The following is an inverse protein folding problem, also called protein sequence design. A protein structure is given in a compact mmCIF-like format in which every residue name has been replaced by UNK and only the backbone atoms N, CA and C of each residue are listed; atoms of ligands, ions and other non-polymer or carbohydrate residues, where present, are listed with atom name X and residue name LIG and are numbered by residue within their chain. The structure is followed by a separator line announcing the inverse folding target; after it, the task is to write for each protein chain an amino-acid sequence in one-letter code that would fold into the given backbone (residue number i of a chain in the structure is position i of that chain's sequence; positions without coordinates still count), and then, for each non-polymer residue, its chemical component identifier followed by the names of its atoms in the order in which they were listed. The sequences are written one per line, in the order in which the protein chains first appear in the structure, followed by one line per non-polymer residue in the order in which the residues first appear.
data_IF_138886379648
#
_entry.id   IF_138886379648
#
_cell.length_a   1.000
_cell.length_b   1.000
_cell.length_c   1.000
_cell.angle_alpha   90.00
_cell.angle_beta   90.00
_cell.angle_gamma   90.00
#
_symmetry.space_group_name_H-M   'P 1'
#
loop_
_entity.id
_entity.type
_entity.pdbx_description
1 polymer ?
#
# COMPACT_ATOMS: atom_id res chain seq x y z
N UNK A 1 7.18 -10.95 -0.39
CA UNK A 1 6.74 -11.83 -1.98
C UNK A 1 7.38 -12.81 -1.70
N UNK A 2 7.15 -13.81 -2.83
CA UNK A 2 7.49 -15.42 -3.04
C UNK A 2 8.61 -15.44 -4.05
N UNK A 3 9.45 -16.07 -3.15
CA UNK A 3 11.21 -16.02 -4.24
C UNK A 3 11.54 -17.31 -4.33
N UNK A 4 12.15 -17.71 -5.15
CA UNK A 4 12.31 -18.99 -5.87
C UNK A 4 13.81 -19.07 -6.37
N UNK A 5 15.03 -19.73 -5.19
CA UNK A 5 15.99 -19.54 -5.82
C UNK A 5 16.62 -20.61 -6.78
N UNK A 6 17.51 -20.30 -8.07
CA UNK A 6 17.75 -21.60 -9.42
C UNK A 6 18.64 -22.48 -8.01
N UNK A 7 18.63 -23.79 -8.39
CA UNK A 7 19.41 -24.70 -7.72
C UNK A 7 20.49 -24.59 -8.03
N UNK A 8 21.13 -24.07 -9.11
CA UNK A 8 22.94 -23.43 -9.74
C UNK A 8 23.64 -22.78 -8.54
N UNK A 9 22.62 -22.00 -7.78
CA UNK A 9 22.69 -21.02 -6.49
C UNK A 9 23.67 -22.09 -5.57
N UNK A 10 22.91 -22.96 -5.15
CA UNK A 10 23.54 -24.45 -4.41
C UNK A 10 24.76 -25.11 -4.52
N UNK A 11 24.48 -25.49 -5.88
CA UNK A 11 25.42 -26.63 -6.03
C UNK A 11 26.89 -26.20 -7.12
N UNK A 12 26.92 -24.92 -6.72
CA UNK A 12 28.41 -24.19 -7.15
C UNK A 12 29.34 -24.51 -6.33
N UNK A 13 30.19 -25.54 -7.36
CA UNK A 13 31.07 -26.07 -6.35
C UNK A 13 31.79 -24.90 -5.78
N UNK A 14 32.82 -24.06 -6.34
CA UNK A 14 33.28 -22.28 -5.91
C UNK A 14 32.50 -21.18 -6.13
N UNK A 15 31.35 -21.23 -5.20
CA UNK A 15 30.54 -19.77 -6.24
C UNK A 15 31.55 -18.22 -5.62
N UNK A 16 31.58 -17.57 -6.19
CA UNK A 16 32.67 -16.35 -5.94
C UNK A 16 32.12 -15.21 -4.92
N UNK A 17 32.90 -14.55 -4.21
CA UNK A 17 32.23 -14.25 -3.16
C UNK A 17 31.15 -13.29 -2.82
N UNK A 18 30.93 -12.54 -3.87
CA UNK A 18 29.12 -11.86 -4.06
C UNK A 18 28.36 -12.30 -4.25
N UNK A 19 28.16 -13.56 -4.71
CA UNK A 19 26.93 -14.67 -5.30
C UNK A 19 26.96 -15.11 -3.71
N UNK A 20 27.88 -15.64 -2.58
CA UNK A 20 27.50 -16.07 -1.22
C UNK A 20 26.75 -15.00 -0.75
N UNK A 21 27.47 -13.18 -0.77
CA UNK A 21 26.97 -12.30 -0.22
C UNK A 21 25.82 -11.73 -0.02
N UNK A 22 25.44 -11.93 -1.50
CA UNK A 22 23.94 -11.94 -2.08
C UNK A 22 22.67 -13.38 -1.33
N UNK A 23 23.41 -14.33 -1.76
CA UNK A 23 22.82 -15.69 -0.88
C UNK A 23 22.10 -15.32 0.67
N UNK A 24 23.38 -14.87 1.24
CA UNK A 24 23.21 -14.51 2.70
C UNK A 24 22.08 -13.60 2.91
N UNK A 25 21.95 -12.18 1.66
CA UNK A 25 21.09 -11.48 2.35
C UNK A 25 19.83 -11.86 1.99
N UNK A 26 20.09 -13.24 0.95
CA UNK A 26 18.39 -13.24 0.53
C UNK A 26 17.67 -14.50 1.79
N UNK A 27 18.81 -15.42 2.06
CA UNK A 27 18.04 -15.79 3.62
C UNK A 27 17.86 -15.31 4.66
N UNK A 28 18.73 -13.94 5.18
CA UNK A 28 17.96 -13.01 6.00
C UNK A 28 17.01 -13.15 5.93
N UNK A 29 16.25 -12.46 5.10
CA UNK A 29 15.49 -11.76 4.77
C UNK A 29 13.91 -12.73 4.62
N UNK A 30 14.33 -13.64 4.45
CA UNK A 30 13.27 -15.49 4.64
C UNK A 30 13.41 -15.48 5.56
N UNK A 31 14.77 -15.52 6.60
CA UNK A 31 14.47 -15.80 8.01
C UNK A 31 13.48 -14.62 8.86
N UNK A 32 13.63 -13.76 8.45
CA UNK A 32 12.90 -12.36 9.21
C UNK A 32 11.38 -12.67 8.49
N UNK A 33 11.22 -13.40 7.46
CA UNK A 33 9.63 -13.55 6.83
C UNK A 33 9.60 -12.14 6.43
N UNK A 34 10.69 -11.44 5.65
CA UNK A 34 10.18 -10.35 4.53
C UNK A 34 9.47 -10.91 3.14
N UNK A 35 10.12 -11.92 2.67
CA UNK A 35 9.86 -12.82 1.60
C UNK A 35 9.42 -13.97 2.03
N UNK A 36 8.72 -15.05 1.12
CA UNK A 36 8.61 -16.38 1.28
C UNK A 36 9.50 -16.83 0.63
N UNK A 37 10.40 -18.00 0.87
CA UNK A 37 11.35 -18.56 0.14
C UNK A 37 10.36 -20.16 -0.34
N UNK A 38 10.49 -20.30 -1.70
CA UNK A 38 9.76 -21.14 -2.50
C UNK A 38 11.08 -22.54 -2.44
N UNK A 39 10.99 -23.72 -1.91
CA UNK A 39 12.37 -24.68 -2.11
C UNK A 39 11.81 -25.95 -2.66
N UNK A 40 12.46 -25.95 -3.77
CA UNK A 40 11.89 -27.58 -4.09
C UNK A 40 12.65 -27.99 -3.46
N UNK A 41 12.13 -29.38 -2.90
CA UNK A 41 11.86 -30.88 -1.49
C UNK A 41 13.38 -31.62 -2.43
N UNK A 42 13.91 -31.61 -4.02
CA UNK A 42 14.93 -31.82 -4.84
C UNK A 42 16.33 -31.47 -4.44
N UNK A 43 16.41 -30.07 -3.96
CA UNK A 43 17.29 -29.63 -3.28
C UNK A 43 17.72 -29.14 -2.16
N UNK A 44 16.91 -29.56 -0.93
CA UNK A 44 17.25 -29.46 0.31
C UNK A 44 18.59 -29.69 0.68
N UNK A 45 18.91 -31.07 0.37
CA UNK A 45 20.58 -31.45 0.80
C UNK A 45 21.65 -30.82 -0.08
N UNK A 46 21.79 -30.03 -0.96
CA UNK A 46 22.12 -29.25 -1.71
C UNK A 46 22.50 -28.11 -0.94
N UNK A 47 21.44 -27.59 -0.44
CA UNK A 47 21.28 -26.27 0.20
C UNK A 47 21.45 -26.66 1.43
N UNK A 48 22.14 -27.40 2.22
CA UNK A 48 22.54 -28.36 3.44
C UNK A 48 23.79 -28.05 3.37
N UNK A 49 24.65 -28.56 2.17
CA UNK A 49 25.90 -28.61 1.82
C UNK A 49 26.18 -27.19 1.75
N UNK A 50 25.92 -26.83 0.92
CA UNK A 50 26.19 -25.14 0.59
C UNK A 50 26.17 -24.53 2.01
N UNK A 51 25.37 -24.66 2.54
CA UNK A 51 25.25 -24.01 4.03
C UNK A 51 26.31 -24.53 5.25
N UNK A 52 26.75 -25.70 5.28
CA UNK A 52 27.77 -26.12 6.16
C UNK A 52 29.28 -25.21 5.82
N UNK A 53 29.43 -25.37 4.02
CA UNK A 53 30.26 -24.81 3.52
C UNK A 53 30.63 -23.12 4.04
N UNK A 54 29.47 -22.74 3.49
CA UNK A 54 29.58 -21.02 3.41
C UNK A 54 29.12 -20.44 4.48
N UNK A 55 27.84 -20.94 5.22
CA UNK A 55 27.84 -20.11 6.05
C UNK A 55 27.13 -20.97 7.57
N UNK A 56 28.19 -21.69 8.13
CA UNK A 56 28.81 -22.65 9.30
C UNK A 56 28.14 -22.25 10.77
N UNK A 57 28.19 -21.22 11.02
CA UNK A 57 27.34 -20.48 12.29
C UNK A 57 25.94 -20.43 11.40
N UNK A 58 25.11 -20.34 10.72
CA UNK A 58 23.53 -20.19 10.68
C UNK A 58 23.09 -21.34 9.67
N UNK A 59 23.67 -22.34 9.64
CA UNK A 59 23.50 -23.71 9.02
C UNK A 59 22.10 -24.49 8.92
N UNK A 60 22.31 -24.51 10.16
CA UNK A 60 21.17 -25.36 10.72
C UNK A 60 19.71 -24.15 10.94
N UNK A 61 20.28 -23.36 11.54
CA UNK A 61 18.99 -22.22 11.32
C UNK A 61 18.11 -22.25 9.46
N UNK A 62 19.35 -21.77 8.88
CA UNK A 62 18.57 -21.92 7.30
C UNK A 62 18.25 -22.63 6.61
N UNK A 63 19.13 -24.21 7.22
CA UNK A 63 18.66 -25.52 6.78
C UNK A 63 16.61 -25.65 7.60
N UNK A 64 16.54 -25.40 8.54
CA UNK A 64 15.57 -25.67 9.21
C UNK A 64 14.48 -24.90 8.30
N UNK A 65 14.87 -23.45 7.91
CA UNK A 65 13.79 -23.10 7.03
C UNK A 65 14.25 -23.36 5.54
N UNK A 66 14.48 -24.27 5.33
CA UNK A 66 14.48 -24.29 3.78
C UNK A 66 13.74 -26.02 3.64
N UNK A 67 13.86 -26.01 4.99
CA UNK A 67 12.91 -27.49 5.14
C UNK A 67 11.40 -27.51 5.13
N UNK A 68 11.07 -26.57 6.19
CA UNK A 68 9.88 -25.74 6.33
C UNK A 68 9.45 -25.06 5.01
N UNK A 69 9.91 -24.26 4.09
CA UNK A 69 9.32 -24.07 3.00
C UNK A 69 9.18 -24.94 2.15
N UNK A 70 10.11 -25.84 1.68
CA UNK A 70 10.20 -27.33 0.77
C UNK A 70 8.25 -27.88 1.37
N UNK A 71 8.10 -28.14 2.60
CA UNK A 71 6.43 -28.57 2.65
C UNK A 71 5.41 -27.97 2.37
N UNK A 72 6.06 -26.20 2.73
CA UNK A 72 5.31 -25.58 2.25
C UNK A 72 4.55 -25.24 0.93
N UNK A 73 5.93 -25.44 -0.17
CA UNK A 73 5.84 -26.01 -1.66
C UNK A 73 4.99 -26.45 -1.62
N UNK A 74 5.21 -27.79 -1.36
CA UNK A 74 4.14 -29.04 -1.78
C UNK A 74 2.78 -28.65 -1.40
N UNK A 75 2.71 -28.00 0.16
CA UNK A 75 1.11 -27.74 -0.35
C UNK A 75 0.65 -26.92 -1.12
N UNK A 76 1.02 -25.99 -1.85
CA UNK A 76 0.48 -25.29 -2.86
C UNK A 76 -0.13 -25.40 -4.15
N UNK A 77 1.22 -26.85 -4.57
CA UNK A 77 0.69 -27.46 -5.83
C UNK A 77 -0.73 -27.54 -6.16
N UNK A 78 -1.82 -27.02 -5.13
CA UNK A 78 -3.21 -27.67 -5.54
C UNK A 78 -3.85 -25.87 -6.16
N UNK A 79 -3.85 -26.27 -7.35
CA UNK A 79 -4.77 -25.99 -8.58
C UNK A 79 -5.21 -24.22 -8.06
N UNK A 80 -4.70 -23.19 -7.73
CA UNK A 80 -5.63 -21.87 -7.35
C UNK A 80 -4.63 -20.70 -7.69
N UNK A 81 -3.04 -20.53 -7.31
CA UNK A 81 -2.02 -19.45 -7.22
C UNK A 81 -0.92 -19.63 -7.90
N UNK A 82 -0.99 -19.50 -9.31
CA UNK A 82 -0.07 -19.63 -10.43
C UNK A 82 0.59 -18.03 -10.50
N UNK A 83 0.04 -16.90 -10.00
CA UNK A 83 0.59 -15.86 -10.21
C UNK A 83 1.67 -14.98 -9.02
N UNK A 84 2.83 -14.78 -9.71
CA UNK A 84 3.57 -13.93 -8.72
C UNK A 84 4.45 -15.09 -8.05
N UNK A 85 5.91 -15.86 -8.43
CA UNK A 85 6.56 -16.16 -7.68
C UNK A 85 8.13 -15.75 -8.74
N UNK A 86 8.47 -14.77 -8.23
CA UNK A 86 9.90 -14.33 -8.20
C UNK A 86 11.08 -15.37 -8.77
N UNK A 87 11.00 -16.32 -10.04
CA UNK A 87 12.60 -17.18 -9.77
C UNK A 87 13.98 -15.99 -10.25
N UNK A 88 14.78 -16.46 -8.94
CA UNK A 88 16.10 -15.60 -9.23
C UNK A 88 17.79 -17.04 -10.27
N UNK A 89 17.73 -16.32 -10.82
CA UNK A 89 18.95 -17.35 -11.51
C UNK A 89 20.21 -16.86 -10.96
N UNK A 90 21.39 -17.62 -10.81
CA UNK A 90 22.62 -17.37 -10.09
C UNK A 90 22.98 -15.78 -10.69
N UNK A 91 23.03 -16.14 -11.99
CA UNK A 91 23.49 -14.79 -12.51
C UNK A 91 22.97 -13.11 -12.46
N UNK A 92 21.63 -13.65 -11.87
CA UNK A 92 21.05 -12.05 -10.99
C UNK A 92 20.94 -12.05 -10.02
N UNK A 93 20.98 -13.39 -9.18
CA UNK A 93 21.45 -13.29 -7.63
C UNK A 93 21.94 -12.02 -7.06
N UNK A 94 23.21 -11.03 -6.85
CA UNK A 94 23.09 -10.16 -6.86
C UNK A 94 22.39 -8.76 -6.55
N UNK A 95 21.71 -8.66 -8.51
CA UNK A 95 20.86 -7.30 -8.40
C UNK A 95 19.71 -8.01 -7.62
N UNK A 96 19.42 -9.16 -7.66
CA UNK A 96 17.67 -9.29 -7.23
C UNK A 96 17.73 -9.19 -5.45
N UNK A 97 19.17 -9.95 -5.09
CA UNK A 97 19.63 -10.05 -3.64
C UNK A 97 19.50 -8.12 -3.13
N UNK A 98 20.19 -6.88 -4.25
CA UNK A 98 20.00 -5.29 -3.93
C UNK A 98 18.57 -5.02 -3.59
N UNK A 99 17.86 -5.49 -4.59
CA UNK A 99 16.54 -5.00 -5.31
C UNK A 99 15.59 -5.73 -3.65
N UNK A 100 15.48 -7.03 -3.59
CA UNK A 100 14.56 -7.81 -2.53
C UNK A 100 14.95 -7.36 -1.29
N UNK A 101 16.05 -6.79 -0.78
CA UNK A 101 16.59 -6.13 0.61
C UNK A 101 16.06 -4.51 0.70
N UNK A 102 15.84 -4.35 -0.59
CA UNK A 102 15.51 -2.77 -0.36
C UNK A 102 14.34 -2.36 0.18
N UNK A 103 14.01 -1.36 0.71
CA UNK A 103 12.73 -0.89 1.37
C UNK A 103 11.82 -1.04 0.12
N UNK A 104 10.15 -1.29 0.24
CA UNK A 104 9.41 -0.92 -0.91
C UNK A 104 9.16 0.31 -0.47
N UNK A 105 8.58 1.10 -1.92
CA UNK A 105 8.25 2.59 -1.80
C UNK A 105 7.16 2.86 -2.13
N UNK A 106 6.00 3.68 -1.00
CA UNK A 106 5.00 3.91 -1.47
C UNK A 106 5.24 5.75 -1.26
N UNK A 107 4.50 6.37 -2.34
CA UNK A 107 4.82 7.24 -2.82
C UNK A 107 3.26 7.78 -3.01
N UNK A 108 3.51 8.68 -2.15
CA UNK A 108 2.19 10.13 -1.53
C UNK A 108 2.55 11.43 -1.77
N UNK A 109 1.24 12.18 -1.40
CA UNK A 109 1.34 13.56 -1.62
C UNK A 109 2.01 14.17 -0.73
N UNK A 110 1.33 13.84 0.51
CA UNK A 110 1.75 14.66 1.72
C UNK A 110 2.22 13.55 3.09
N UNK A 111 3.17 13.89 3.97
CA UNK A 111 3.61 13.02 5.05
C UNK A 111 2.55 13.33 5.88
N UNK A 112 2.58 14.31 6.29
CA UNK A 112 1.16 14.65 7.94
C UNK A 112 -0.29 13.86 7.43
N UNK A 113 -0.51 14.09 6.21
CA UNK A 113 -1.65 13.67 6.15
C UNK A 113 -2.02 12.09 5.28
N UNK A 114 -1.54 11.84 3.93
CA UNK A 114 -1.72 10.69 3.47
C UNK A 114 -0.94 9.35 4.43
N UNK A 115 0.51 9.96 5.04
CA UNK A 115 0.72 8.60 5.68
C UNK A 115 -0.35 8.29 7.22
N UNK A 116 -1.24 9.24 7.41
CA UNK A 116 -1.85 8.74 9.17
C UNK A 116 -2.86 8.63 7.91
N UNK A 117 -3.64 8.98 7.16
CA UNK A 117 -4.80 7.84 6.30
C UNK A 117 -4.27 6.27 6.22
N UNK A 118 -3.20 6.50 5.30
CA UNK A 118 -2.86 4.94 5.22
C UNK A 118 -2.28 4.49 6.54
N UNK A 119 -1.84 5.00 7.45
CA UNK A 119 -1.57 4.10 8.63
C UNK A 119 -2.97 3.77 9.93
N UNK A 120 -3.86 4.37 9.56
CA UNK A 120 -5.02 4.32 9.92
C UNK A 120 -5.77 2.89 9.43
N UNK A 121 -5.51 3.01 8.07
CA UNK A 121 -6.28 2.26 7.01
C UNK A 121 -5.64 1.01 6.97
N UNK A 122 -4.45 0.55 7.33
CA UNK A 122 -3.81 -0.31 7.36
C UNK A 122 -4.19 -1.28 8.78
N UNK A 123 -4.25 -0.16 9.43
CA UNK A 123 -4.66 -0.96 10.94
C UNK A 123 -6.46 -1.17 11.37
N UNK A 124 -7.33 -0.30 10.75
CA UNK A 124 -8.35 -1.01 10.47
C UNK A 124 -8.44 -1.96 10.03
N UNK A 125 -8.08 -2.40 9.06
CA UNK A 125 -8.13 -3.35 8.26
C UNK A 125 -7.26 -4.73 8.32
N UNK A 126 -6.61 -4.98 9.51
CA UNK A 126 -5.48 -5.40 10.60
C UNK A 126 -4.73 -5.99 8.95
N UNK A 127 -4.27 -5.07 8.38
CA UNK A 127 -2.85 -5.24 7.54
C UNK A 127 -1.80 -5.78 8.07
N UNK A 128 -1.79 -6.84 8.99
CA UNK A 128 -0.09 -6.76 9.76
C UNK A 128 0.62 -7.46 9.07
N UNK A 129 0.99 -7.86 8.18
CA UNK A 129 2.31 -7.90 6.97
C UNK A 129 2.34 -5.89 6.44
N UNK A 130 1.55 -5.50 6.27
CA UNK A 130 2.25 -4.13 5.96
C UNK A 130 2.41 -3.31 7.02
N UNK A 131 1.84 -3.28 8.35
CA UNK A 131 2.05 -2.75 9.21
C UNK A 131 3.14 -2.97 10.00
N UNK A 132 3.89 -4.76 9.94
CA UNK A 132 5.26 -5.12 10.18
C UNK A 132 6.38 -4.83 9.33
N UNK A 133 5.97 -4.37 7.68
CA UNK A 133 6.90 -3.70 6.76
C UNK A 133 7.59 -2.72 7.13
N UNK A 134 6.75 -1.70 7.45
CA UNK A 134 6.38 -0.66 8.18
C UNK A 134 7.70 -0.37 9.09
N UNK A 135 7.64 -1.42 9.99
CA UNK A 135 8.20 -1.20 11.40
C UNK A 135 9.80 -1.60 11.06
N UNK A 136 9.45 -2.40 10.69
CA UNK A 136 11.21 -3.27 10.25
C UNK A 136 11.66 -2.43 9.03
N UNK A 137 10.85 -1.65 8.55
CA UNK A 137 11.73 -0.39 7.49
C UNK A 137 11.80 -1.31 6.55
N UNK A 138 11.46 -2.34 6.11
CA UNK A 138 11.11 -3.31 4.52
C UNK A 138 9.69 -2.36 3.38
N UNK A 139 9.39 -1.51 4.06
CA UNK A 139 8.68 -0.80 3.01
C UNK A 139 8.45 0.77 3.99
N UNK A 140 8.56 2.01 2.94
CA UNK A 140 8.76 3.31 3.29
C UNK A 140 7.36 4.26 2.87
N UNK A 141 7.32 5.09 3.51
CA UNK A 141 6.21 6.52 3.08
C UNK A 141 7.30 7.63 1.95
N UNK A 142 7.60 7.96 0.55
CA UNK A 142 8.09 8.68 0.20
C UNK A 142 7.32 9.78 0.13
N UNK A 143 7.61 11.62 0.52
CA UNK A 143 6.79 12.54 0.00
C UNK A 143 7.21 12.78 -1.53
N UNK A 144 6.24 13.14 -2.20
CA UNK A 144 6.29 13.78 -4.00
C UNK A 144 6.51 14.99 -3.97
N UNK A 145 6.34 15.62 -2.51
CA UNK A 145 6.20 17.42 -2.90
C UNK A 145 5.23 18.08 -4.16
N UNK A 146 4.10 17.56 -3.64
CA UNK A 146 2.72 17.96 -4.38
C UNK A 146 2.80 16.45 -5.95
N UNK A 147 1.30 16.61 -5.47
CA UNK A 147 0.42 15.88 -6.94
C UNK A 147 1.13 15.50 -8.50
N UNK A 148 1.89 17.03 -8.75
CA UNK A 148 2.58 17.38 -9.98
C UNK A 148 3.93 16.58 -10.72
N UNK A 149 4.61 16.38 -8.97
CA UNK A 149 5.87 16.04 -9.13
C UNK A 149 5.74 14.40 -8.62
N UNK A 150 4.88 13.83 -8.04
CA UNK A 150 4.45 12.40 -7.76
C UNK A 150 5.00 11.40 -9.03
N UNK A 151 5.16 11.19 -10.24
CA UNK A 151 5.08 10.38 -11.19
C UNK A 151 6.73 10.75 -11.80
N UNK A 152 7.72 12.00 -11.53
CA UNK A 152 9.05 11.88 -11.42
C UNK A 152 9.65 11.46 -10.36
N UNK A 153 9.18 11.18 -9.18
CA UNK A 153 9.50 11.17 -7.73
C UNK A 153 9.41 9.55 -7.63
N UNK A 154 8.06 8.96 -8.36
CA UNK A 154 7.91 7.46 -8.76
C UNK A 154 8.98 7.16 -9.39
N UNK A 155 9.43 7.68 -10.44
CA UNK A 155 9.92 7.03 -11.82
C UNK A 155 11.48 7.19 -11.59
N UNK A 156 11.90 7.76 -10.27
CA UNK A 156 13.71 7.83 -9.67
C UNK A 156 13.39 7.01 -8.51
N UNK A 157 12.51 6.76 -7.73
CA UNK A 157 12.52 5.55 -7.07
C UNK A 157 12.05 4.24 -7.83
N UNK A 158 11.32 4.26 -8.74
CA UNK A 158 12.10 2.63 -9.38
C UNK A 158 13.10 2.61 -9.95
N UNK A 159 14.13 3.87 -10.64
CA UNK A 159 15.22 3.29 -10.92
C UNK A 159 16.23 3.25 -10.59
N UNK A 160 15.73 3.14 -9.19
CA UNK A 160 17.07 2.41 -7.70
C UNK A 160 16.57 1.17 -7.94
N UNK A 161 15.59 0.61 -8.53
CA UNK A 161 15.59 -1.11 -8.77
C UNK A 161 16.35 -1.86 -10.49
N UNK A 162 16.38 -3.05 -10.19
CA UNK A 162 17.29 -3.08 -11.39
C UNK A 162 16.10 -4.50 -11.72
N UNK A 163 15.78 -5.08 -11.54
CA UNK A 163 14.70 -6.36 -11.79
C UNK A 163 13.31 -6.03 -11.35
N UNK A 164 13.36 -5.98 -9.80
CA UNK A 164 12.14 -5.89 -9.25
C UNK A 164 11.89 -4.64 -8.54
N UNK A 165 10.74 -4.33 -8.88
CA UNK A 165 10.39 -2.23 -8.78
C UNK A 165 9.37 -2.66 -7.80
N UNK A 166 9.67 -2.28 -6.76
CA UNK A 166 8.82 -2.40 -5.56
C UNK A 166 8.23 -0.80 -5.11
N UNK A 167 7.54 0.17 -6.04
CA UNK A 167 7.45 1.04 -5.66
C UNK A 167 6.15 1.49 -6.34
N UNK A 168 4.94 2.07 -4.99
CA UNK A 168 3.68 2.34 -5.92
C UNK A 168 3.63 4.24 -5.38
N UNK A 169 3.02 4.47 -6.42
CA UNK A 169 2.61 5.76 -6.41
C UNK A 169 0.76 5.92 -6.10
N UNK A 170 0.73 6.76 -4.74
CA UNK A 170 -1.09 6.99 -4.56
C UNK A 170 -1.69 8.11 -4.55
N UNK A 171 -3.11 8.45 -5.55
CA UNK A 171 -3.20 9.47 -5.58
C UNK A 171 -4.68 9.98 -5.27
N UNK A 172 -4.96 10.83 -4.58
CA UNK A 172 -6.49 11.29 -4.65
C UNK A 172 -7.33 11.55 -6.13
N UNK A 173 -8.43 10.87 -6.27
CA UNK A 173 -8.34 11.22 -7.74
C UNK A 173 -9.32 12.74 -7.80
N UNK A 174 -9.08 13.78 -6.85
CA UNK A 174 -9.35 15.40 -7.27
C UNK A 174 -10.82 15.05 -8.27
N UNK A 175 -11.59 14.30 -8.44
CA UNK A 175 -12.89 13.95 -9.49
C UNK A 175 -13.90 14.91 -8.57
N UNK A 176 -14.37 16.05 -9.21
CA UNK A 176 -15.28 17.08 -8.67
C UNK A 176 -16.66 16.31 -8.37
N UNK A 177 -16.64 15.14 -9.57
CA UNK A 177 -18.05 14.70 -9.50
C UNK A 177 -18.15 13.19 -10.35
N UNK A 178 -18.93 12.37 -10.24
CA UNK A 178 -19.03 11.10 -10.95
C UNK A 178 -18.31 11.01 -12.04
N UNK A 179 -18.94 11.55 -13.17
CA UNK A 179 -18.28 11.77 -14.89
C UNK A 179 -16.91 12.43 -14.41
N UNK A 180 -16.48 13.11 -13.60
CA UNK A 180 -14.98 13.79 -13.60
C UNK A 180 -13.61 12.99 -13.43
N UNK A 181 -13.39 12.56 -14.45
CA UNK A 181 -11.73 11.71 -14.18
C UNK A 181 -10.97 11.93 -13.21
N UNK A 182 -10.96 13.24 -13.29
CA UNK A 182 -10.04 14.01 -12.79
C UNK A 182 -8.24 13.96 -13.09
N UNK A 183 -7.96 14.87 -12.68
CA UNK A 183 -6.28 15.55 -12.94
C UNK A 183 -5.02 14.17 -12.72
N UNK A 184 -5.57 13.11 -11.81
CA UNK A 184 -4.59 12.42 -11.30
C UNK A 184 -4.85 10.94 -12.29
N UNK A 185 -5.64 10.80 -12.94
CA UNK A 185 -6.05 9.43 -13.68
C UNK A 185 -5.36 8.83 -14.51
N UNK A 186 -4.88 10.19 -15.45
CA UNK A 186 -3.60 9.68 -16.66
C UNK A 186 -2.50 9.68 -16.32
N UNK A 187 -1.92 10.30 -15.43
CA UNK A 187 -0.30 10.49 -14.36
C UNK A 187 -0.22 8.70 -13.78
N UNK A 188 -1.72 8.40 -13.17
CA UNK A 188 -1.71 6.87 -12.65
C UNK A 188 -1.70 6.09 -13.96
N UNK A 189 -2.34 6.20 -15.22
CA UNK A 189 -2.29 5.35 -15.97
C UNK A 189 -0.51 5.59 -16.51
N UNK A 190 0.22 6.75 -17.11
CA UNK A 190 1.16 6.92 -17.45
C UNK A 190 2.34 5.77 -16.50
N UNK A 191 2.26 6.16 -14.94
CA UNK A 191 3.03 5.00 -14.26
C UNK A 191 2.66 3.88 -14.89
N UNK A 192 1.70 3.39 -14.61
CA UNK A 192 1.46 2.22 -14.74
C UNK A 192 1.74 1.83 -16.49
N UNK A 193 1.59 2.22 -17.57
CA UNK A 193 2.46 1.83 -18.54
C UNK A 193 3.65 1.62 -18.39
N UNK A 194 4.61 2.52 -17.61
CA UNK A 194 5.98 2.39 -17.64
C UNK A 194 6.50 1.09 -16.24
N UNK A 195 5.98 0.18 -15.85
CA UNK A 195 5.35 -0.84 -14.93
C UNK A 195 5.67 -0.22 -13.51
N UNK A 196 5.06 0.72 -13.32
CA UNK A 196 5.43 1.28 -11.96
C UNK A 196 3.60 1.44 -11.37
N UNK A 197 3.33 0.34 -10.62
CA UNK A 197 2.16 0.42 -9.70
C UNK A 197 1.30 2.07 -9.83
N UNK A 198 0.11 1.99 -9.61
CA UNK A 198 -0.16 3.41 -9.33
C UNK A 198 -1.47 3.08 -8.86
N UNK A 199 -2.43 3.58 -7.71
CA UNK A 199 -3.66 3.69 -7.52
C UNK A 199 -4.78 4.71 -7.06
N UNK A 200 -5.37 5.37 -7.72
CA UNK A 200 -6.06 6.71 -7.88
C UNK A 200 -7.27 6.36 -6.69
N UNK A 201 -7.44 6.95 -6.07
CA UNK A 201 -8.49 6.51 -4.70
C UNK A 201 -9.81 6.84 -5.30
N UNK A 202 -10.85 6.21 -5.03
CA UNK A 202 -11.97 5.73 -5.43
C UNK A 202 -13.18 7.33 -4.96
N UNK A 203 -12.83 7.90 -3.94
CA UNK A 203 -13.68 9.28 -3.45
C UNK A 203 -12.47 10.27 -3.91
N UNK A 204 -12.98 11.59 -3.47
CA UNK A 204 -12.35 12.86 -4.12
C UNK A 204 -10.89 12.54 -3.58
N UNK A 205 -10.73 12.92 -2.10
CA UNK A 205 -9.50 12.92 -1.67
C UNK A 205 -9.76 11.69 -0.26
N UNK A 206 -8.46 11.55 0.40
CA UNK A 206 -8.40 10.80 1.46
C UNK A 206 -9.07 11.06 2.73
N UNK A 207 -9.48 12.33 2.58
CA UNK A 207 -10.33 12.68 3.97
C UNK A 207 -12.04 12.27 3.54
N UNK A 208 -12.25 11.79 2.27
CA UNK A 208 -13.75 11.48 1.94
C UNK A 208 -13.86 9.78 2.37
N UNK A 209 -12.83 9.32 2.63
CA UNK A 209 -13.05 7.73 3.71
C UNK A 209 -13.14 8.28 5.12
N UNK A 210 -12.96 9.26 5.85
CA UNK A 210 -13.53 9.55 6.65
C UNK A 210 -14.66 8.78 7.62
N UNK A 211 -14.78 7.91 8.63
CA UNK A 211 -15.93 7.41 8.94
C UNK A 211 -16.76 9.08 9.87
N UNK A 212 -18.22 8.35 9.65
CA UNK A 212 -19.06 9.26 10.81
C UNK A 212 -18.60 10.14 12.14
N UNK A 213 -18.16 8.67 12.96
CA UNK A 213 -17.35 8.96 13.82
C UNK A 213 -16.53 9.31 14.36
N UNK A 214 -15.60 9.64 12.98
CA UNK A 214 -14.03 10.66 13.01
C UNK A 214 -14.60 11.61 13.23
N UNK A 215 -15.27 12.16 12.26
CA UNK A 215 -15.86 13.71 11.76
C UNK A 215 -16.71 14.00 12.85
N UNK A 216 -17.61 13.20 13.74
CA UNK A 216 -18.14 14.00 14.87
C UNK A 216 -16.94 14.23 16.14
N UNK A 217 -15.95 14.12 15.84
CA UNK A 217 -15.23 14.58 17.21
C UNK A 217 -14.18 15.34 16.59
N UNK A 218 -14.72 16.19 15.77
CA UNK A 218 -13.84 17.54 15.12
C UNK A 218 -14.59 18.53 15.55
N UNK A 219 -13.81 19.44 16.28
CA UNK A 219 -14.40 20.72 16.64
C UNK A 219 -15.16 20.91 17.83
N UNK A 220 -16.43 21.39 18.26
CA UNK A 220 -17.12 21.67 19.45
C UNK A 220 -18.15 20.64 18.74
N UNK A 221 -18.39 19.58 20.41
CA UNK A 221 -19.26 18.73 20.59
C UNK A 221 -20.66 19.42 20.35
N UNK A 222 -21.92 18.90 19.14
CA UNK A 222 -23.05 19.25 19.13
C UNK A 222 -23.09 19.67 17.72
N UNK A 223 -21.88 20.77 17.33
CA UNK A 223 -21.63 21.20 16.02
C UNK A 223 -21.08 20.18 15.11
N UNK A 224 -19.93 19.87 15.42
CA UNK A 224 -19.79 17.97 14.79
C UNK A 224 -20.53 16.94 14.51
N UNK A 225 -21.69 17.12 15.33
CA UNK A 225 -22.60 16.03 15.54
C UNK A 225 -23.70 16.19 14.39
N UNK A 226 -24.04 18.03 14.65
CA UNK A 226 -25.14 18.43 13.51
C UNK A 226 -24.11 18.23 12.18
N UNK A 227 -23.07 18.65 12.17
CA UNK A 227 -22.88 18.47 10.69
C UNK A 227 -22.76 17.19 9.86
N UNK A 228 -22.18 16.01 10.58
CA UNK A 228 -22.61 14.26 10.38
C UNK A 228 -23.90 14.54 10.27
N UNK A 229 -24.92 15.20 10.61
CA UNK A 229 -26.36 14.51 10.59
C UNK A 229 -26.70 15.18 9.28
N UNK A 230 -26.52 16.41 8.93
CA UNK A 230 -26.57 17.00 7.50
C UNK A 230 -25.53 16.78 6.46
N UNK A 231 -24.45 15.96 6.67
CA UNK A 231 -23.62 15.43 5.99
C UNK A 231 -24.56 14.22 5.25
N UNK A 232 -24.94 13.35 6.56
CA UNK A 232 -25.75 12.00 5.80
C UNK A 232 -26.94 12.40 5.13
N UNK A 233 -27.26 13.61 4.74
CA UNK A 233 -28.23 13.97 4.05
C UNK A 233 -27.90 13.73 2.79
N UNK A 234 -26.76 13.92 2.12
CA UNK A 234 -25.97 13.78 0.78
C UNK A 234 -26.36 12.20 0.43
N UNK A 235 -26.69 12.22 -0.90
CA UNK A 235 -26.60 10.63 -1.38
C UNK A 235 -24.86 10.20 -1.69
N UNK A 236 -24.77 8.71 -1.20
CA UNK A 236 -23.44 8.54 -1.06
C UNK A 236 -22.10 9.21 -2.54
N UNK A 237 -23.23 9.34 -3.82
CA UNK A 237 -22.21 9.81 -4.44
C UNK A 237 -21.91 11.59 -4.41
N UNK A 238 -22.83 12.22 -3.71
CA UNK A 238 -22.41 13.07 -3.05
C UNK A 238 -21.60 13.18 -2.09
N UNK A 239 -21.98 12.85 -1.36
CA UNK A 239 -20.57 12.59 0.20
C UNK A 239 -19.14 12.27 -0.33
N UNK A 240 -19.08 11.70 -1.74
CA UNK A 240 -17.80 11.05 -2.43
C UNK A 240 -17.26 12.13 -3.10
N UNK A 241 -17.80 13.14 -3.67
CA UNK A 241 -17.00 14.41 -3.94
C UNK A 241 -17.34 15.79 -2.95
N UNK A 242 -17.56 15.66 -1.92
CA UNK A 242 -17.72 16.84 -0.95
C UNK A 242 -16.26 17.19 -1.17
N UNK A 243 -16.16 18.61 -0.45
CA UNK A 243 -15.16 19.26 0.03
C UNK A 243 -14.72 19.00 1.45
N UNK A 244 -14.80 17.86 1.98
CA UNK A 244 -14.28 17.72 3.32
C UNK A 244 -14.07 18.73 4.01
N UNK A 245 -12.64 19.19 3.58
CA UNK A 245 -11.98 20.36 4.51
C UNK A 245 -12.36 21.33 4.49
N UNK A 246 -13.01 22.16 3.33
CA UNK A 246 -13.58 23.63 3.11
C UNK A 246 -15.22 23.55 2.59
N UNK A 247 -15.71 22.44 2.52
CA UNK A 247 -17.51 22.87 2.36
C UNK A 247 -17.63 23.16 1.59
N UNK A 248 -18.83 24.06 1.34
CA UNK A 248 -19.04 25.03 0.49
C UNK A 248 -18.97 26.32 0.24
N UNK A 249 -17.35 26.49 1.27
CA UNK A 249 -16.63 27.99 1.15
C UNK A 249 -16.50 28.79 -0.36
N UNK A 250 -16.29 27.46 -1.29
CA UNK A 250 -15.72 28.36 -2.38
C UNK A 250 -16.94 28.04 -3.41
N UNK A 251 -16.84 28.57 -4.27
CA UNK A 251 -17.77 28.71 -5.93
C UNK A 251 -17.65 27.30 -6.35
N UNK A 252 -19.15 26.83 -6.80
CA UNK A 252 -18.91 25.59 -7.64
C UNK A 252 -17.84 26.01 -8.52
N UNK A 253 -16.83 24.75 -9.09
CA UNK A 253 -16.58 24.89 -10.52
C UNK A 253 -17.58 24.59 -11.66
N UNK A 254 -17.29 24.64 -12.77
CA UNK A 254 -18.07 24.79 -13.85
C UNK A 254 -18.25 23.08 -13.95
N UNK A 255 -17.47 22.19 -13.57
CA UNK A 255 -18.20 20.59 -13.69
C UNK A 255 -18.60 20.34 -12.50
N UNK A 256 -18.97 21.35 -11.11
CA UNK A 256 -19.47 20.94 -10.31
C UNK A 256 -21.22 21.53 -10.58
N UNK A 257 -21.58 21.76 -11.48
CA UNK A 257 -22.45 23.10 -11.33
C UNK A 257 -23.90 21.69 -11.45
N UNK A 258 -24.96 22.39 -10.69
CA UNK A 258 -25.82 21.10 -10.22
C UNK A 258 -25.72 20.52 -9.93
N UNK A 259 -24.77 19.84 -9.19
CA UNK A 259 -24.35 18.62 -8.39
C UNK A 259 -24.89 18.77 -7.03
N UNK A 260 -25.26 19.43 -6.97
CA UNK A 260 -25.52 19.70 -5.46
C UNK A 260 -27.08 20.59 -5.51
N UNK A 261 -27.56 20.52 -6.15
CA UNK A 261 -28.73 21.59 -6.30
C UNK A 261 -29.94 21.34 -5.46
N UNK A 262 -30.04 19.97 -5.44
CA UNK A 262 -31.25 19.55 -4.49
C UNK A 262 -31.20 19.26 -3.24
N UNK A 263 -29.96 19.88 -2.76
CA UNK A 263 -29.61 19.85 -1.05
C UNK A 263 -30.43 21.48 -0.67
N UNK A 264 -31.52 21.37 0.50
CA UNK A 264 -31.68 22.30 1.02
C UNK A 264 -31.02 23.22 1.56
N UNK A 265 -31.20 24.30 1.91
CA UNK A 265 -30.73 25.42 2.22
C UNK A 265 -29.82 25.38 3.41
N UNK A 266 -30.90 24.33 4.13
CA UNK A 266 -30.06 24.63 5.79
C UNK A 266 -28.92 23.62 5.74
N UNK A 267 -29.02 22.39 4.98
CA UNK A 267 -28.06 21.54 4.57
C UNK A 267 -26.75 22.06 4.07
N UNK A 268 -26.99 23.03 3.09
CA UNK A 268 -26.12 23.99 2.63
C UNK A 268 -25.25 24.70 3.65
N UNK A 269 -25.94 25.58 4.32
CA UNK A 269 -25.18 26.78 5.33
C UNK A 269 -24.40 25.86 6.56
N UNK A 270 -25.11 24.48 6.75
CA UNK A 270 -24.39 23.72 8.02
C UNK A 270 -23.11 23.25 7.83
N UNK A 271 -23.16 22.73 6.18
CA UNK A 271 -21.68 22.15 5.52
C UNK A 271 -20.92 23.07 4.97
N UNK A 272 -21.24 24.63 4.81
CA UNK A 272 -20.79 25.72 4.70
C UNK A 272 -19.03 25.47 4.70
N UNK A 273 -19.09 25.68 6.23
CA UNK A 273 -17.32 25.39 6.79
C UNK A 273 -16.77 24.15 6.58
N UNK A 274 -17.51 22.99 5.32
CA UNK A 274 -16.66 21.93 6.14
C UNK A 274 -16.14 21.60 7.49
N UNK A 275 -15.28 20.51 7.84
CA UNK A 275 -14.95 20.20 8.56
C UNK A 275 -13.22 20.30 9.30
N UNK A 276 -13.06 21.24 7.84
CA UNK A 276 -11.59 22.04 8.71
C UNK A 276 -10.69 20.71 7.91
N UNK A 277 -8.91 21.02 8.46
CA UNK A 277 -7.44 20.37 7.64
C UNK A 277 -7.68 19.51 8.62
N UNK A 278 -8.19 18.71 9.48
CA UNK A 278 -7.31 18.12 11.07
C UNK A 278 -8.37 16.62 10.87
N UNK A 279 -8.97 16.48 9.66
CA UNK A 279 -9.80 15.29 9.03
C UNK A 279 -8.52 14.18 9.71
N UNK A 280 -7.62 13.87 8.94
CA UNK A 280 -6.63 13.08 8.71
C UNK A 280 -5.65 12.81 9.95
N UNK A 281 -5.55 13.91 10.60
CA UNK A 281 -5.03 13.95 12.12
C UNK A 281 -6.03 13.55 13.17
N UNK A 282 -7.36 13.69 13.04
CA UNK A 282 -8.13 13.17 13.89
C UNK A 282 -8.72 11.47 13.87
N UNK A 283 -8.46 10.60 12.38
CA UNK A 283 -8.91 9.42 11.67
C UNK A 283 -7.69 8.77 12.52
N UNK A 284 -6.31 9.72 12.53
CA UNK A 284 -5.04 8.80 12.92
C UNK A 284 -4.89 9.00 14.23
N UNK A 285 -5.62 9.62 15.46
CA UNK A 285 -5.96 9.73 17.11
C UNK A 285 -6.87 8.78 16.63
N UNK A 286 -7.69 7.83 16.60
CA UNK A 286 -8.73 7.23 16.64
C UNK A 286 -8.41 6.19 16.01
N UNK A 287 -7.49 6.22 15.50
CA UNK A 287 -7.38 4.54 14.45
C UNK A 287 -7.15 3.42 15.19
N UNK A 288 -7.21 3.27 17.06
CA UNK A 288 -7.66 2.14 17.26
C UNK A 288 -8.88 1.66 17.98
N UNK A 289 -10.02 2.29 17.59
CA UNK A 289 -11.26 2.48 17.99
C UNK A 289 -11.89 2.66 16.65
N UNK A 290 -10.90 2.25 15.45
CA UNK A 290 -11.55 1.92 14.14
C UNK A 290 -11.35 0.68 13.42
N UNK A 291 -12.37 0.10 12.75
CA UNK A 291 -12.37 -1.36 11.91
C UNK A 291 -12.40 -0.88 10.99
N UNK A 292 -12.69 -1.99 10.09
CA UNK A 292 -13.01 -1.88 8.37
C UNK A 292 -14.31 -1.80 8.52
N UNK A 293 -15.40 -2.53 9.76
CA UNK A 293 -16.81 -2.14 9.85
C UNK A 293 -16.70 -0.46 9.58
N UNK A 294 -16.65 0.17 10.34
CA UNK A 294 -16.93 2.01 10.22
C UNK A 294 -16.65 2.20 8.39
N UNK A 295 -15.68 1.76 8.10
CA UNK A 295 -15.76 1.94 6.01
C UNK A 295 -16.89 1.49 5.76
N UNK A 296 -17.25 0.27 5.53
CA UNK A 296 -18.36 -0.55 5.39
C UNK A 296 -19.51 0.61 5.28
N UNK A 297 -19.68 0.59 6.77
CA UNK A 297 -20.89 1.58 7.14
C UNK A 297 -21.38 2.89 6.75
N UNK A 298 -20.13 3.41 5.90
CA UNK A 298 -19.85 4.52 5.49
C UNK A 298 -20.06 4.34 3.65
N UNK A 299 -19.34 3.70 3.18
CA UNK A 299 -19.60 3.04 1.71
C UNK A 299 -18.82 1.86 1.77
N UNK A 300 -19.50 0.94 1.14
CA UNK A 300 -19.23 -0.22 0.98
C UNK A 300 -18.19 -0.40 -0.34
N UNK A 301 -18.32 0.63 -1.39
CA UNK A 301 -17.52 0.49 -2.73
C UNK A 301 -15.91 0.97 -2.20
N UNK A 302 -16.04 2.01 -1.12
CA UNK A 302 -15.16 2.47 -0.63
C UNK A 302 -14.30 1.67 0.26
N UNK A 303 -14.93 0.88 1.40
CA UNK A 303 -13.89 -0.20 1.67
C UNK A 303 -13.91 -1.27 0.49
N UNK A 304 -14.19 -1.24 -0.41
CA UNK A 304 -13.72 -2.23 -1.36
C UNK A 304 -12.06 -1.81 -2.00
N UNK A 305 -12.24 -0.60 -2.28
CA UNK A 305 -11.13 0.48 -2.79
C UNK A 305 -10.20 0.23 -2.22
N UNK A 306 -10.19 0.38 -0.18
CA UNK A 306 -9.20 0.24 0.53
C UNK A 306 -8.39 -0.60 0.42
N UNK A 307 -9.11 -2.14 0.17
CA UNK A 307 -8.72 -3.36 0.33
C UNK A 307 -8.03 -3.63 -1.00
N UNK A 308 -8.48 -3.21 -2.34
CA UNK A 308 -7.59 -2.99 -3.52
C UNK A 308 -5.86 -2.88 -3.33
N UNK A 309 -6.82 -1.28 -2.47
CA UNK A 309 -5.02 -0.31 -2.17
C UNK A 309 -4.64 -1.18 -1.45
N UNK A 310 -5.09 -2.18 0.06
CA UNK A 310 -3.70 -3.10 0.55
C UNK A 310 -3.45 -3.70 -0.31
N UNK A 311 -4.01 -4.31 -0.62
CA UNK A 311 -3.45 -5.28 -1.71
C UNK A 311 -2.72 -5.03 -2.48
N UNK A 312 -2.10 -3.83 -3.16
CA UNK A 312 -1.69 -3.64 -4.26
C UNK A 312 -0.19 -2.88 -3.53
N UNK A 313 -0.12 -2.86 -2.30
CA UNK A 313 0.97 -2.54 -1.12
C UNK A 313 1.42 -3.23 -0.63
N UNK A 314 0.65 -4.63 -0.19
CA UNK A 314 1.42 -6.14 0.18
C UNK A 314 1.82 -6.74 -0.89
N UNK A 315 1.67 -6.17 -2.15
CA UNK A 315 2.06 -7.40 -3.01
C UNK A 315 3.59 -6.91 -3.66
N UNK A 316 3.95 -5.41 -2.75
CA UNK A 316 5.06 -5.16 -2.76
C UNK A 316 6.13 -5.55 -1.86
N UNK A 317 5.59 -5.99 -0.62
CA UNK A 317 5.93 -6.96 0.35
C UNK A 317 6.71 -7.67 0.35
#
# INVERSE_FOLDING_TARGET
MRVELAPEIFTAADPEPHHIAAASKLLAAFDERRHDWIVDIEIVDNIAEYLHKHHPTLAEIYFDLAQKASVKSLAWTGTAQRGGVLFVEREQLPEHASDLTRAAVVVIENIPGDKSFLQTVIHAFRAHRIQQALESRWAEFRHSGGSGSMPAVAEEEAGHFHHTVRVVAIFDSDSLTPDHEGPNRPKASDLIEKGIPAHVLLLREAENYAPNLVLANIGKRGEAELRVQHLERLVPRQRAHFDMKKGFTRPEKAEQKGFFDDLDADTRRVLHPGFGGKVLEQMFEMRHDLCAADFEAMDPDAAEDLRKLLALIESLI
#
